data_IF_875410827638
#
_entry.id   IF_875410827638
#
_cell.length_a   1.000
_cell.length_b   1.000
_cell.length_c   1.000
_cell.angle_alpha   90.00
_cell.angle_beta   90.00
_cell.angle_gamma   90.00
#
_symmetry.space_group_name_H-M   'P 1'
#
loop_
_entity.id
_entity.type
_entity.pdbx_description
1 polymer ?
#
# COMPACT_ATOMS: atom_id res chain seq x y z
N UNK A 1 -35.08 -2.67 17.82
CA UNK A 1 -34.45 -3.43 17.34
C UNK A 1 -34.98 -3.42 15.85
N UNK A 2 -34.35 -2.99 14.97
CA UNK A 2 -35.21 -3.23 13.77
C UNK A 2 -34.71 -4.91 13.30
N UNK A 3 -36.32 -5.29 12.39
CA UNK A 3 -36.06 -7.11 12.11
C UNK A 3 -34.83 -7.62 11.10
N UNK A 4 -34.74 -6.71 10.32
CA UNK A 4 -32.89 -6.64 9.96
C UNK A 4 -31.72 -7.10 10.74
N UNK A 5 -31.79 -6.36 11.69
CA UNK A 5 -30.55 -6.38 12.72
C UNK A 5 -30.91 -7.59 13.25
N UNK A 6 -32.11 -8.51 13.83
CA UNK A 6 -32.26 -9.44 14.13
C UNK A 6 -32.16 -10.59 13.36
N UNK A 7 -32.63 -10.32 12.18
CA UNK A 7 -32.59 -11.49 11.16
C UNK A 7 -30.93 -11.39 10.64
N UNK A 8 -29.95 -10.60 10.93
CA UNK A 8 -28.77 -10.43 10.55
C UNK A 8 -27.60 -11.12 11.60
N UNK A 9 -27.98 -11.04 13.04
CA UNK A 9 -27.54 -11.74 14.14
C UNK A 9 -28.05 -13.14 13.96
N UNK A 10 -28.91 -13.48 13.80
CA UNK A 10 -29.46 -14.90 13.58
C UNK A 10 -29.16 -15.74 12.18
N UNK A 11 -28.39 -15.06 11.58
CA UNK A 11 -28.17 -15.58 9.98
C UNK A 11 -27.27 -16.75 10.42
N UNK A 12 -27.12 -17.26 9.50
CA UNK A 12 -27.08 -18.92 9.20
C UNK A 12 -25.08 -18.74 9.06
N UNK A 13 -24.92 -18.02 7.83
CA UNK A 13 -23.36 -17.68 7.59
C UNK A 13 -22.72 -16.60 8.61
N UNK A 14 -21.76 -17.28 8.99
CA UNK A 14 -20.89 -16.51 10.17
C UNK A 14 -20.61 -15.07 9.55
N UNK A 15 -20.17 -15.03 8.31
CA UNK A 15 -19.69 -13.69 7.76
C UNK A 15 -20.71 -12.31 7.86
N UNK A 16 -21.78 -13.09 7.95
CA UNK A 16 -23.10 -12.07 8.00
C UNK A 16 -23.00 -12.04 9.96
N UNK A 17 -23.27 -12.12 10.70
CA UNK A 17 -23.05 -11.77 11.88
C UNK A 17 -22.14 -11.44 12.33
N UNK A 18 -20.88 -11.88 11.87
CA UNK A 18 -19.62 -10.82 11.97
C UNK A 18 -19.92 -9.32 11.53
N UNK A 19 -20.06 -9.24 10.42
CA UNK A 19 -20.67 -7.50 9.43
C UNK A 19 -21.90 -6.96 10.24
N UNK A 20 -22.52 -7.64 10.77
CA UNK A 20 -23.74 -6.66 11.40
C UNK A 20 -22.99 -6.42 12.85
N UNK A 21 -21.97 -7.50 13.76
CA UNK A 21 -21.55 -7.30 15.24
C UNK A 21 -20.64 -5.97 15.00
N UNK A 22 -19.24 -5.90 13.59
CA UNK A 22 -18.91 -4.60 13.20
C UNK A 22 -19.16 -3.37 13.17
N UNK A 23 -21.01 -3.53 12.60
CA UNK A 23 -21.76 -2.21 12.26
C UNK A 23 -22.28 -1.86 13.69
N UNK A 24 -22.25 -2.56 14.72
CA UNK A 24 -23.19 -2.65 15.86
C UNK A 24 -21.98 -1.65 17.05
N UNK A 25 -20.52 -2.25 16.68
CA UNK A 25 -19.59 -1.47 17.74
C UNK A 25 -19.18 0.03 17.18
N UNK A 26 -19.66 -0.03 16.03
CA UNK A 26 -19.47 1.81 15.35
C UNK A 26 -20.49 2.34 15.97
N UNK A 27 -21.53 1.90 16.14
CA UNK A 27 -22.99 2.41 16.43
C UNK A 27 -23.85 1.81 16.93
N UNK A 28 -23.75 1.74 18.68
CA UNK A 28 -24.03 0.82 19.31
C UNK A 28 -25.58 1.55 19.69
N UNK A 29 -26.63 0.55 19.14
CA UNK A 29 -28.13 0.03 19.26
C UNK A 29 -28.88 -1.00 20.38
N UNK A 30 -29.63 -0.55 20.65
CA UNK A 30 -30.13 -1.74 22.38
C UNK A 30 -30.81 -2.72 21.33
N UNK A 31 -29.81 -3.79 21.41
CA UNK A 31 -29.33 -5.17 21.51
C UNK A 31 -28.41 -5.84 21.95
N UNK A 32 -28.53 -5.69 23.15
CA UNK A 32 -27.61 -6.53 23.93
C UNK A 32 -27.70 -7.90 24.59
N UNK A 33 -28.85 -8.40 24.28
CA UNK A 33 -28.92 -9.70 25.12
C UNK A 33 -28.54 -10.45 23.56
N UNK A 34 -28.77 -10.28 22.23
CA UNK A 34 -28.55 -11.47 21.57
C UNK A 34 -26.96 -11.02 21.13
N UNK A 35 -26.66 -9.98 21.26
CA UNK A 35 -25.11 -9.79 20.98
C UNK A 35 -24.22 -10.86 22.33
N UNK A 36 -24.97 -10.64 23.69
CA UNK A 36 -24.36 -11.79 24.91
C UNK A 36 -24.45 -12.75 24.52
N UNK A 37 -25.65 -13.12 23.97
CA UNK A 37 -25.60 -14.78 23.20
C UNK A 37 -24.70 -15.09 22.18
N UNK A 38 -24.31 -14.85 21.17
CA UNK A 38 -23.13 -14.46 20.51
C UNK A 38 -21.85 -14.85 20.91
N UNK A 39 -21.46 -13.63 22.19
CA UNK A 39 -20.65 -13.69 22.58
C UNK A 39 -19.92 -15.24 23.31
N UNK A 40 -21.29 -15.77 24.03
CA UNK A 40 -20.99 -16.76 24.73
C UNK A 40 -20.64 -17.99 23.91
N UNK A 41 -21.59 -18.01 22.89
CA UNK A 41 -21.91 -19.40 22.10
C UNK A 41 -21.85 -19.83 20.69
N UNK A 42 -21.43 -18.70 20.40
CA UNK A 42 -21.06 -18.93 18.94
C UNK A 42 -19.72 -19.81 18.63
N UNK A 43 -19.71 -21.00 17.58
CA UNK A 43 -19.12 -21.35 17.37
C UNK A 43 -17.57 -20.90 16.73
N UNK A 44 -17.85 -19.82 15.76
CA UNK A 44 -17.11 -19.48 15.04
C UNK A 44 -16.49 -18.17 15.93
N UNK A 45 -14.96 -18.38 16.54
CA UNK A 45 -13.98 -17.40 17.10
C UNK A 45 -14.26 -15.93 16.63
N UNK A 46 -13.69 -15.88 15.25
CA UNK A 46 -14.68 -14.28 14.88
C UNK A 46 -15.76 -13.75 15.18
N UNK A 47 -16.68 -14.59 15.60
CA UNK A 47 -17.84 -13.62 15.70
C UNK A 47 -17.90 -13.77 17.57
N UNK A 48 -17.53 -14.39 17.73
CA UNK A 48 -17.34 -14.29 19.32
C UNK A 48 -16.31 -13.16 19.65
N UNK A 49 -15.49 -12.77 19.34
CA UNK A 49 -14.41 -11.42 19.07
C UNK A 49 -15.53 -10.42 18.61
N UNK A 50 -16.05 -10.52 17.54
CA UNK A 50 -16.63 -8.80 16.97
C UNK A 50 -18.18 -8.92 17.81
N UNK A 51 -18.55 -9.57 18.60
CA UNK A 51 -19.48 -9.56 19.66
C UNK A 51 -18.83 -9.02 21.18
N UNK A 52 -17.84 -9.58 21.54
CA UNK A 52 -16.96 -8.68 22.64
C UNK A 52 -17.02 -7.42 22.60
N UNK A 53 -16.44 -7.06 21.06
CA UNK A 53 -15.95 -5.73 20.76
C UNK A 53 -17.52 -4.62 20.60
N UNK A 54 -18.38 -5.21 20.33
CA UNK A 54 -19.77 -4.51 20.20
C UNK A 54 -20.05 -4.38 21.53
N UNK A 55 -19.74 -5.57 22.64
CA UNK A 55 -20.24 -5.27 24.18
C UNK A 55 -19.56 -3.46 24.86
N UNK A 56 -18.54 -3.16 24.13
CA UNK A 56 -17.61 -2.16 24.65
C UNK A 56 -18.29 -0.82 25.06
N UNK A 57 -18.34 -0.40 26.65
CA UNK A 57 -18.83 0.48 27.02
C UNK A 57 -20.28 0.00 27.79
N UNK A 58 -20.79 -1.68 27.75
CA UNK A 58 -21.86 -1.85 28.22
C UNK A 58 -21.72 -2.53 29.31
N UNK A 59 -22.06 -1.83 30.92
CA UNK A 59 -21.49 -2.56 32.20
C UNK A 59 -22.58 -3.82 32.36
N UNK A 60 -23.60 -3.62 32.03
CA UNK A 60 -24.46 -4.95 32.38
C UNK A 60 -23.71 -6.00 31.69
N UNK A 61 -22.63 -6.05 30.14
CA UNK A 61 -22.26 -7.61 29.69
C UNK A 61 -21.03 -7.91 30.69
N UNK A 62 -21.09 -7.19 31.73
CA UNK A 62 -19.44 -7.36 32.53
C UNK A 62 -19.34 -9.19 32.93
N UNK A 63 -19.93 -9.84 33.20
CA UNK A 63 -20.72 -11.19 33.95
C UNK A 63 -20.15 -12.10 32.40
N UNK A 64 -20.65 -11.29 30.91
CA UNK A 64 -20.38 -12.43 29.57
C UNK A 64 -19.12 -12.19 29.63
N UNK A 65 -18.48 -10.68 29.54
CA UNK A 65 -17.09 -10.36 29.34
C UNK A 65 -15.89 -11.13 30.23
N UNK A 66 -16.26 -11.24 31.46
CA UNK A 66 -15.73 -11.77 32.42
C UNK A 66 -15.11 -13.41 32.03
N UNK A 67 -16.80 -14.33 31.57
CA UNK A 67 -16.44 -15.40 30.99
C UNK A 67 -15.17 -16.08 30.32
N UNK A 68 -15.50 -14.90 28.80
CA UNK A 68 -14.31 -14.68 27.36
C UNK A 68 -13.14 -14.43 27.57
N UNK A 69 -13.02 -14.03 29.16
CA UNK A 69 -10.99 -13.91 29.31
C UNK A 69 -10.43 -15.01 29.08
N UNK A 70 -11.04 -16.14 29.36
CA UNK A 70 -10.58 -17.69 29.53
C UNK A 70 -11.14 -18.76 28.67
N UNK A 71 -11.48 -17.45 27.04
CA UNK A 71 -12.13 -18.54 26.25
C UNK A 71 -10.70 -18.87 25.33
N UNK A 72 -10.58 -20.03 25.02
CA UNK A 72 -9.47 -20.69 24.51
C UNK A 72 -8.84 -20.72 23.25
N UNK A 73 -9.73 -19.51 22.51
CA UNK A 73 -9.24 -18.58 21.41
C UNK A 73 -8.37 -17.14 21.97
N UNK A 74 -7.22 -17.34 21.29
CA UNK A 74 -6.71 -16.17 22.48
C UNK A 74 -7.27 -15.11 21.66
N UNK A 75 -8.02 -14.84 20.40
CA UNK A 75 -8.62 -12.80 19.45
C UNK A 75 -9.77 -13.09 20.83
N UNK A 76 -10.33 -14.07 20.81
CA UNK A 76 -11.57 -13.96 22.07
C UNK A 76 -11.55 -13.42 23.61
N UNK A 77 -10.32 -14.41 23.98
CA UNK A 77 -9.37 -13.43 25.23
C UNK A 77 -8.85 -12.32 24.97
N UNK A 78 -8.25 -11.79 23.87
CA UNK A 78 -7.63 -10.52 24.08
C UNK A 78 -9.18 -9.53 23.68
N UNK A 79 -9.76 -9.69 22.92
CA UNK A 79 -11.09 -9.05 22.83
C UNK A 79 -12.02 -8.53 24.50
N UNK A 80 -11.68 -10.23 24.82
CA UNK A 80 -12.90 -9.65 26.30
C UNK A 80 -11.72 -9.08 27.65
N UNK A 81 -10.16 -9.06 27.03
CA UNK A 81 -9.88 -8.06 28.15
C UNK A 81 -9.48 -6.85 28.01
N UNK A 82 -9.51 -6.40 26.30
CA UNK A 82 -10.09 -5.45 26.08
C UNK A 82 -11.16 -4.26 26.58
N UNK A 83 -12.30 -5.56 26.33
CA UNK A 83 -13.36 -4.69 26.69
C UNK A 83 -14.22 -4.80 28.22
N UNK A 84 -12.92 -5.60 29.22
CA UNK A 84 -12.88 -5.38 30.11
C UNK A 84 -12.61 -3.85 30.68
N UNK A 85 -11.24 -3.47 30.19
CA UNK A 85 -10.62 -2.19 30.43
C UNK A 85 -11.51 -1.04 29.93
N UNK A 86 -12.58 -1.02 29.22
CA UNK A 86 -14.01 -0.20 28.90
C UNK A 86 -14.89 -0.07 29.54
N UNK A 87 -15.17 -1.78 30.31
CA UNK A 87 -16.31 -1.01 31.33
C UNK A 87 -15.54 -0.77 32.39
N UNK A 88 -14.24 -1.07 32.93
CA UNK A 88 -13.49 -0.24 34.61
C UNK A 88 -13.56 1.10 33.93
N UNK A 89 -12.89 1.51 32.99
CA UNK A 89 -12.91 3.04 32.83
C UNK A 89 -13.32 3.64 31.79
N UNK A 90 -14.71 3.79 31.37
CA UNK A 90 -14.91 4.41 30.41
C UNK A 90 -14.62 5.98 29.75
N UNK A 91 -14.34 6.58 31.00
CA UNK A 91 -13.81 8.11 30.46
C UNK A 91 -11.92 8.04 29.77
N UNK A 92 -11.41 6.80 30.82
CA UNK A 92 -10.02 7.01 30.76
C UNK A 92 -9.80 5.69 29.51
N UNK A 93 -10.65 5.22 28.86
CA UNK A 93 -10.75 4.04 27.55
C UNK A 93 -10.53 5.19 26.82
N UNK A 94 -11.82 5.93 26.26
CA UNK A 94 -11.87 7.08 25.19
C UNK A 94 -10.85 7.78 25.01
N UNK A 95 -10.11 7.90 26.01
CA UNK A 95 -8.63 8.86 25.73
C UNK A 95 -7.38 7.97 25.32
N UNK A 96 -7.68 6.56 25.48
CA UNK A 96 -6.42 5.79 25.26
C UNK A 96 -5.56 4.93 26.50
N UNK A 97 -5.89 6.33 27.46
CA UNK A 97 -4.72 5.72 28.58
C UNK A 97 -5.21 4.86 29.50
N UNK A 98 -6.28 3.99 29.69
CA UNK A 98 -6.47 3.06 29.70
C UNK A 98 -5.79 1.47 29.21
N UNK A 99 -5.50 1.86 28.04
CA UNK A 99 -5.56 0.51 27.34
C UNK A 99 -3.59 0.87 27.07
N UNK A 100 -2.86 1.51 27.85
CA UNK A 100 -1.76 1.35 27.82
C UNK A 100 -0.95 0.51 28.55
N UNK A 101 -1.51 -0.06 29.84
CA UNK A 101 -0.74 -1.38 30.43
C UNK A 101 -1.11 -2.38 29.21
N UNK A 102 -2.33 -2.95 28.25
CA UNK A 102 -1.79 -3.67 27.56
C UNK A 102 -1.22 -3.38 26.36
N UNK A 103 -0.65 -2.45 25.71
CA UNK A 103 0.09 -2.08 25.06
C UNK A 103 1.44 -2.42 25.38
N UNK A 104 1.93 -2.35 26.85
CA UNK A 104 3.21 -3.06 27.39
C UNK A 104 3.26 -4.52 26.94
N UNK A 105 2.09 -5.12 27.34
CA UNK A 105 2.33 -6.16 27.33
C UNK A 105 3.25 -7.32 26.10
N UNK A 106 3.78 -8.24 26.43
CA UNK A 106 4.12 -9.36 25.66
C UNK A 106 3.55 -10.01 24.58
N UNK A 107 2.37 -9.78 24.69
CA UNK A 107 1.12 -11.13 23.51
C UNK A 107 0.86 -9.87 22.81
N UNK A 108 1.56 -10.56 21.12
CA UNK A 108 1.06 -9.34 20.00
C UNK A 108 -0.15 -9.12 19.81
N UNK A 109 -0.89 -10.71 19.74
CA UNK A 109 -2.55 -10.60 19.75
C UNK A 109 -3.49 -9.33 20.63
N UNK A 110 -3.06 -9.51 22.08
CA UNK A 110 -3.32 -8.45 23.10
C UNK A 110 -3.10 -7.23 22.37
N UNK A 111 -2.03 -6.80 22.08
CA UNK A 111 -1.69 -5.37 21.56
C UNK A 111 -1.98 -5.51 20.32
N UNK A 112 -2.32 -5.87 19.17
CA UNK A 112 -2.90 -5.46 18.18
C UNK A 112 -4.46 -5.08 18.83
N UNK A 113 -5.27 -6.38 19.56
CA UNK A 113 -6.66 -5.62 19.97
C UNK A 113 -6.39 -4.23 20.42
N UNK A 114 -5.79 -4.37 21.52
CA UNK A 114 -5.71 -2.83 22.75
C UNK A 114 -5.32 -1.30 20.71
N UNK A 115 -5.01 -1.84 20.26
CA UNK A 115 -5.07 -0.57 19.42
C UNK A 115 -5.50 -0.57 18.43
N UNK A 116 -6.40 -1.80 18.09
CA UNK A 116 -7.63 -1.52 17.34
C UNK A 116 -8.95 -1.30 18.30
N UNK A 117 -8.62 -1.10 19.52
CA UNK A 117 -9.52 -0.53 20.15
C UNK A 117 -9.59 0.87 20.50
N UNK A 118 -8.10 1.52 19.87
CA UNK A 118 -7.82 2.85 20.16
C UNK A 118 -8.82 3.82 19.92
N UNK A 119 -9.31 4.92 20.29
CA UNK A 119 -10.89 6.00 19.40
C UNK A 119 -10.23 6.86 18.94
N UNK A 120 -11.11 8.07 18.25
CA UNK A 120 -10.22 8.93 17.82
C UNK A 120 -10.09 9.97 19.00
N UNK A 121 -10.08 9.79 20.53
CA UNK A 121 -9.88 10.55 21.44
C UNK A 121 -8.52 10.11 22.09
N UNK A 122 -8.19 9.32 21.60
CA UNK A 122 -6.73 8.78 22.01
C UNK A 122 -5.61 9.90 21.05
N UNK A 123 -5.23 10.61 22.02
CA UNK A 123 -4.38 11.20 21.47
C UNK A 123 -2.62 11.75 21.82
N UNK A 124 -2.22 12.37 23.04
CA UNK A 124 -0.97 12.38 23.32
C UNK A 124 -0.14 11.22 23.77
N UNK A 125 -1.38 10.40 24.67
CA UNK A 125 -1.08 9.91 25.90
C UNK A 125 -0.19 8.09 25.13
N UNK A 126 -1.03 8.57 23.77
CA UNK A 126 -0.61 7.08 23.30
C UNK A 126 0.66 6.94 22.17
N UNK A 127 1.44 8.92 22.25
CA UNK A 127 2.24 8.62 21.19
C UNK A 127 3.51 8.43 21.46
N UNK A 128 4.06 7.94 22.68
CA UNK A 128 5.33 7.30 23.23
C UNK A 128 5.38 6.15 22.78
N UNK A 129 3.91 5.39 23.08
CA UNK A 129 4.21 4.19 22.67
C UNK A 129 3.85 3.27 21.43
N UNK A 130 3.13 4.32 20.60
CA UNK A 130 2.99 4.18 18.95
C UNK A 130 4.76 4.35 18.37
N UNK A 131 5.18 5.26 19.09
CA UNK A 131 6.46 5.64 17.97
C UNK A 131 7.43 4.34 18.60
N UNK A 132 7.51 3.90 20.10
CA UNK A 132 8.27 2.46 20.33
C UNK A 132 7.94 1.13 19.45
N UNK A 133 6.41 1.23 19.09
CA UNK A 133 6.28 -0.29 18.82
C UNK A 133 6.65 0.06 17.24
N UNK A 134 6.20 1.20 16.34
CA UNK A 134 7.06 1.90 14.92
C UNK A 134 8.61 1.65 14.96
N UNK A 135 9.57 2.02 15.81
CA UNK A 135 10.47 2.16 15.79
C UNK A 135 11.49 0.91 16.67
N UNK A 136 10.83 -0.07 17.01
CA UNK A 136 11.56 -1.07 17.79
C UNK A 136 11.65 -2.05 17.08
N UNK A 137 12.54 -3.63 17.35
CA UNK A 137 12.22 -4.86 16.47
C UNK A 137 11.03 -5.70 17.18
N UNK A 138 10.14 -5.35 16.69
CA UNK A 138 8.73 -6.02 16.99
C UNK A 138 8.16 -6.80 15.80
N UNK A 139 7.33 -7.87 15.87
CA UNK A 139 6.91 -8.87 14.58
C UNK A 139 6.40 -7.77 13.62
N UNK A 140 6.57 -7.55 12.43
CA UNK A 140 6.42 -7.06 11.14
C UNK A 140 4.75 -6.52 11.02
N UNK A 141 3.81 -7.52 11.26
CA UNK A 141 2.61 -7.91 11.83
C UNK A 141 2.39 -6.41 12.58
N UNK A 142 2.41 -6.16 13.70
CA UNK A 142 2.34 -5.33 14.96
C UNK A 142 3.00 -4.10 14.58
N UNK A 143 4.06 -3.61 13.42
CA UNK A 143 4.84 -2.52 13.72
C UNK A 143 3.30 -1.63 12.40
N UNK A 144 2.89 -3.02 11.09
CA UNK A 144 1.79 -2.48 10.40
C UNK A 144 1.11 -1.94 11.03
N UNK A 145 0.24 -2.69 12.06
CA UNK A 145 -0.90 -2.29 13.01
C UNK A 145 -0.61 -0.67 13.64
N UNK A 146 0.57 -0.72 13.90
CA UNK A 146 0.86 0.54 14.68
C UNK A 146 0.73 1.72 13.98
N UNK A 147 1.39 1.07 12.47
CA UNK A 147 1.64 2.27 11.51
C UNK A 147 -0.25 2.64 10.98
N UNK A 148 -0.73 1.98 10.69
CA UNK A 148 -2.29 1.84 10.32
C UNK A 148 -2.93 2.75 11.81
N UNK A 149 -2.99 2.11 13.62
CA UNK A 149 -3.73 2.74 14.22
C UNK A 149 -2.94 4.65 14.44
N UNK A 150 -1.69 5.03 13.50
CA UNK A 150 -1.01 5.99 13.98
C UNK A 150 -2.12 6.83 12.83
N UNK A 151 -1.99 6.25 11.66
CA UNK A 151 -2.35 6.69 10.36
C UNK A 151 -4.08 7.21 10.37
N UNK A 152 -4.73 6.38 11.32
CA UNK A 152 -6.29 6.15 11.34
C UNK A 152 -6.32 7.28 12.69
N UNK A 153 -5.29 7.34 13.52
CA UNK A 153 -5.59 8.49 14.80
C UNK A 153 -5.41 10.18 14.06
N UNK A 154 -4.51 10.12 13.03
CA UNK A 154 -3.86 10.93 12.70
C UNK A 154 -3.11 11.75 13.58
N UNK A 155 -2.34 11.11 14.43
CA UNK A 155 -1.36 11.64 14.89
C UNK A 155 -0.06 12.78 14.78
N UNK A 156 0.00 13.86 14.39
CA UNK A 156 0.80 14.33 13.98
C UNK A 156 2.49 14.41 14.60
N UNK A 157 2.30 14.28 16.14
CA UNK A 157 3.52 13.94 16.50
C UNK A 157 4.48 12.41 15.86
N UNK A 158 4.36 11.79 15.69
CA UNK A 158 4.59 10.48 14.87
C UNK A 158 4.91 11.03 13.19
N UNK A 159 4.91 11.98 12.86
CA UNK A 159 5.07 12.66 11.45
C UNK A 159 6.94 12.24 10.85
N UNK A 160 7.58 12.47 12.34
CA UNK A 160 9.17 12.14 12.36
C UNK A 160 9.21 10.48 12.29
N UNK A 161 8.89 9.73 13.26
CA UNK A 161 8.94 8.20 13.14
C UNK A 161 8.27 7.76 12.04
N UNK A 162 7.39 7.86 11.69
CA UNK A 162 6.60 7.20 9.84
C UNK A 162 7.67 8.01 8.86
N UNK A 163 8.00 8.59 8.71
CA UNK A 163 9.05 9.52 7.44
C UNK A 163 10.35 8.22 7.89
N UNK A 164 10.94 8.01 9.05
CA UNK A 164 11.77 7.31 8.99
C UNK A 164 11.69 5.76 8.54
N UNK A 165 10.27 5.11 8.39
CA UNK A 165 9.87 3.89 7.92
C UNK A 165 9.82 3.85 6.50
N UNK A 166 10.45 5.08 6.08
CA UNK A 166 10.97 5.44 4.11
C UNK A 166 11.83 4.68 3.76
N UNK A 167 12.82 4.31 4.87
CA UNK A 167 13.98 3.69 4.43
C UNK A 167 14.27 2.12 5.15
N UNK A 168 12.77 1.60 5.37
CA UNK A 168 12.57 0.03 5.69
C UNK A 168 11.93 -0.42 4.76
N UNK A 169 11.85 -0.99 3.38
CA UNK A 169 11.43 -1.29 2.36
C UNK A 169 10.25 -2.20 3.13
N UNK A 170 9.97 -2.85 3.93
CA UNK A 170 8.98 -3.79 4.00
C UNK A 170 7.84 -2.90 4.96
N UNK A 171 8.11 -1.73 4.68
CA UNK A 171 7.10 -0.97 5.65
C UNK A 171 6.92 0.96 4.94
N UNK A 172 7.86 0.91 4.26
CA UNK A 172 7.64 2.09 3.05
C UNK A 172 6.62 2.13 2.53
N UNK A 173 6.09 1.31 1.86
CA UNK A 173 4.32 1.49 1.47
C UNK A 173 3.85 1.84 2.14
N UNK A 174 3.32 1.03 3.22
CA UNK A 174 2.46 1.30 4.08
C UNK A 174 2.75 2.57 5.20
N UNK A 175 3.89 3.51 4.94
CA UNK A 175 4.50 4.71 5.76
C UNK A 175 3.95 5.90 4.26
N UNK A 176 4.30 5.75 3.22
CA UNK A 176 3.76 6.47 2.24
C UNK A 176 2.15 6.72 2.14
N UNK A 177 1.54 5.75 2.98
CA UNK A 177 0.11 5.37 2.57
C UNK A 177 -0.58 6.59 3.65
N UNK A 178 0.08 6.44 4.59
CA UNK A 178 0.15 6.90 6.13
C UNK A 178 0.26 7.86 5.91
N UNK A 179 1.11 8.70 5.46
CA UNK A 179 1.83 10.15 5.09
C UNK A 179 0.87 10.86 4.05
N UNK A 180 0.51 10.40 3.38
CA UNK A 180 -0.41 10.83 2.57
C UNK A 180 -1.58 11.01 2.64
N UNK A 181 -2.69 10.04 3.56
CA UNK A 181 -3.76 10.45 4.64
C UNK A 181 -3.79 11.42 5.52
N UNK A 182 -2.50 11.73 5.98
CA UNK A 182 -2.47 13.04 6.81
C UNK A 182 -2.19 14.00 5.78
N UNK A 183 -2.81 15.39 6.31
CA UNK A 183 -2.94 16.50 5.29
C UNK A 183 -1.46 17.08 5.00
N UNK A 184 -0.28 16.45 4.80
CA UNK A 184 1.00 16.70 5.21
C UNK A 184 1.33 17.81 3.99
N UNK A 185 2.45 18.84 4.98
CA UNK A 185 3.01 19.87 4.59
C UNK A 185 3.18 19.29 3.07
N UNK A 186 3.12 20.20 1.53
CA UNK A 186 3.58 20.04 0.76
C UNK A 186 5.19 19.47 0.51
N UNK A 187 6.27 19.97 1.80
CA UNK A 187 7.88 19.42 1.71
C UNK A 187 7.26 17.69 1.56
N UNK A 188 6.73 17.07 2.65
CA UNK A 188 6.49 15.74 2.52
C UNK A 188 6.22 15.31 1.21
N UNK A 189 5.26 15.63 0.40
CA UNK A 189 5.29 14.89 -1.08
C UNK A 189 6.04 14.97 -1.62
N UNK A 190 6.52 16.39 -1.39
CA UNK A 190 7.96 16.59 -2.80
C UNK A 190 9.02 15.09 -2.34
N UNK A 191 9.08 14.91 -0.91
CA UNK A 191 10.39 13.76 -0.59
C UNK A 191 9.73 12.80 -1.26
N UNK A 192 8.31 12.22 -0.61
CA UNK A 192 7.66 10.84 -1.43
C UNK A 192 7.67 10.40 -2.94
N UNK A 193 7.29 11.55 -3.68
CA UNK A 193 7.40 11.99 -4.97
C UNK A 193 9.02 11.32 -5.76
N UNK A 194 9.55 12.08 -4.70
CA UNK A 194 11.44 11.72 -5.17
C UNK A 194 11.71 10.66 -4.27
N UNK A 195 11.04 10.11 -3.82
CA UNK A 195 12.25 8.81 -3.52
C UNK A 195 12.45 7.61 -3.86
N UNK A 196 13.86 6.95 -3.92
CA UNK A 196 14.02 6.14 -4.37
C UNK A 196 13.00 4.71 -4.88
N UNK A 197 12.79 4.49 -3.89
CA UNK A 197 11.47 2.98 -3.91
C UNK A 197 10.58 3.79 -5.01
N UNK A 198 10.10 3.20 -6.37
CA UNK A 198 9.14 3.04 -7.16
C UNK A 198 7.69 2.86 -6.60
N UNK A 199 7.48 1.88 -5.52
CA UNK A 199 6.59 1.34 -4.84
C UNK A 199 5.56 2.67 -4.15
N UNK A 200 6.72 3.37 -3.48
CA UNK A 200 6.15 4.54 -2.60
C UNK A 200 5.90 5.88 -3.55
N UNK A 201 6.33 6.45 -4.29
CA UNK A 201 6.27 7.37 -5.75
C UNK A 201 5.24 7.02 -6.19
N UNK A 202 4.54 6.00 -6.60
CA UNK A 202 3.50 5.10 -7.44
C UNK A 202 2.33 5.95 -5.84
N UNK A 203 2.37 4.90 -4.86
CA UNK A 203 1.45 5.60 -3.93
C UNK A 203 1.22 6.95 -4.13
N UNK A 204 2.18 7.82 -3.79
CA UNK A 204 2.38 9.00 -3.67
C UNK A 204 1.29 10.00 -4.59
N UNK A 205 1.81 9.08 -6.21
CA UNK A 205 1.57 9.88 -7.52
C UNK A 205 0.09 10.02 -7.00
N UNK A 206 -0.28 8.70 -7.36
CA UNK A 206 -2.09 8.19 -7.30
C UNK A 206 -2.95 9.35 -6.12
N UNK A 207 -2.13 8.80 -4.80
CA UNK A 207 -2.91 9.80 -4.24
C UNK A 207 -3.48 11.59 -4.16
N UNK A 208 -2.05 11.95 -4.64
CA UNK A 208 -1.80 13.10 -5.37
C UNK A 208 -2.96 13.41 -6.51
N UNK A 209 -2.99 12.45 -7.55
CA UNK A 209 -3.79 12.47 -8.60
C UNK A 209 -5.39 12.41 -7.62
N UNK A 210 -5.58 11.36 -6.87
CA UNK A 210 -7.46 11.60 -6.17
C UNK A 210 -7.64 12.92 -5.50
N UNK A 211 -6.52 13.54 -4.67
CA UNK A 211 -6.71 14.73 -4.03
C UNK A 211 -7.28 15.92 -5.13
N UNK A 212 -6.40 15.87 -5.86
CA UNK A 212 -6.37 16.73 -7.05
C UNK A 212 -7.97 17.18 -7.83
N UNK A 213 -7.78 15.61 -8.69
CA UNK A 213 -9.18 15.18 -9.31
C UNK A 213 -10.68 15.81 -8.45
N UNK A 214 -10.90 15.36 -6.81
CA UNK A 214 -11.56 15.42 -5.66
C UNK A 214 -11.61 16.88 -5.80
N UNK A 215 -10.52 18.00 -6.26
CA UNK A 215 -10.60 19.17 -5.59
C UNK A 215 -10.14 19.36 -4.26
N UNK A 216 -9.44 18.49 -3.49
CA UNK A 216 -8.99 18.67 -2.23
C UNK A 216 -7.74 19.02 -1.96
N UNK A 217 -7.11 19.34 -3.20
CA UNK A 217 -5.70 19.54 -3.17
C UNK A 217 -5.46 20.90 -4.45
N UNK A 218 -4.19 21.59 -4.24
CA UNK A 218 -4.19 22.08 -5.69
C UNK A 218 -3.40 20.89 -6.68
N UNK A 219 -3.18 21.38 -7.93
CA UNK A 219 -2.14 20.10 -8.69
C UNK A 219 -0.80 20.53 -8.30
N UNK A 220 0.03 20.20 -8.84
CA UNK A 220 1.54 20.79 -9.47
C UNK A 220 2.01 21.53 -10.16
N UNK A 221 2.20 22.21 -9.74
CA UNK A 221 3.38 23.42 -10.96
C UNK A 221 3.93 22.37 -12.33
N UNK A 222 3.63 23.32 -13.83
CA UNK A 222 4.43 22.46 -14.72
C UNK A 222 5.48 22.03 -14.87
N UNK A 223 6.55 22.46 -13.54
CA UNK A 223 8.28 22.21 -14.04
C UNK A 223 8.58 20.81 -13.31
N UNK A 224 7.50 20.98 -11.66
CA UNK A 224 8.10 20.06 -11.30
C UNK A 224 7.49 19.20 -11.11
N UNK A 225 5.92 18.86 -12.36
CA UNK A 225 5.50 17.64 -13.32
C UNK A 225 6.58 17.21 -14.07
N UNK A 226 7.27 17.59 -14.68
CA UNK A 226 8.05 17.45 -16.18
C UNK A 226 8.76 16.65 -15.42
N UNK A 227 9.86 17.61 -14.06
CA UNK A 227 11.05 17.00 -13.73
C UNK A 227 10.73 15.71 -13.13
N UNK A 228 9.06 15.28 -12.73
CA UNK A 228 9.21 14.15 -12.08
C UNK A 228 8.54 13.10 -13.61
N UNK A 229 8.03 13.56 -14.22
CA UNK A 229 7.76 12.54 -15.65
C UNK A 229 9.24 12.24 -16.25
N UNK A 230 10.29 13.40 -16.56
CA UNK A 230 10.79 12.91 -17.50
C UNK A 230 11.91 11.66 -16.38
N UNK A 231 12.05 12.00 -14.92
CA UNK A 231 12.40 10.46 -14.19
C UNK A 231 11.63 9.29 -14.67
N UNK A 232 10.36 9.57 -14.55
CA UNK A 232 9.85 7.83 -14.41
C UNK A 232 9.60 7.30 -15.83
N UNK A 233 9.96 8.35 -17.20
CA UNK A 233 10.08 8.15 -18.43
C UNK A 233 11.86 7.63 -18.29
N UNK A 234 12.61 8.11 -18.19
CA UNK A 234 13.75 7.03 -18.31
C UNK A 234 13.95 5.89 -17.74
N UNK A 235 13.34 6.07 -16.35
CA UNK A 235 13.10 4.51 -15.90
C UNK A 235 12.75 3.33 -16.18
N UNK A 236 11.22 4.09 -16.97
CA UNK A 236 10.52 3.25 -18.25
C UNK A 236 11.83 2.47 -19.56
N UNK A 237 12.48 3.86 -20.06
CA UNK A 237 12.39 3.37 -21.35
C UNK A 237 14.12 2.97 -20.73
N UNK A 238 14.85 2.74 -19.80
CA UNK A 238 15.97 1.84 -19.24
C UNK A 238 15.15 0.59 -18.97
N UNK A 239 14.41 0.48 -18.10
CA UNK A 239 13.72 -1.05 -18.49
C UNK A 239 13.48 -1.97 -19.94
N UNK A 240 12.88 -0.62 -20.22
CA UNK A 240 12.76 -1.54 -21.71
C UNK A 240 14.38 -1.72 -22.98
N UNK A 241 15.10 -1.24 -22.60
CA UNK A 241 16.67 -1.10 -23.25
C UNK A 241 17.03 -2.96 -22.29
N UNK A 242 17.36 -3.27 -20.66
CA UNK A 242 16.81 -4.03 -20.21
C UNK A 242 16.23 -5.35 -20.26
N UNK A 243 15.25 -5.31 -20.93
CA UNK A 243 14.01 -6.10 -21.79
C UNK A 243 14.70 -6.42 -22.98
N UNK A 244 15.24 -5.66 -23.71
CA UNK A 244 15.62 -5.37 -25.08
C UNK A 244 17.12 -6.25 -24.61
N UNK A 245 17.87 -5.85 -23.97
CA UNK A 245 19.39 -6.56 -23.71
C UNK A 245 19.05 -8.14 -23.63
N UNK A 246 18.03 -8.36 -22.46
CA UNK A 246 17.77 -9.34 -22.42
C UNK A 246 17.23 -11.04 -23.75
N UNK A 247 16.57 -10.22 -24.46
CA UNK A 247 15.87 -10.53 -25.78
C UNK A 247 16.73 -10.55 -26.86
N UNK A 248 18.08 -9.81 -26.78
CA UNK A 248 18.97 -9.60 -28.20
C UNK A 248 20.26 -10.80 -28.17
N UNK A 249 20.19 -11.64 -26.97
CA UNK A 249 21.14 -12.38 -26.79
C UNK A 249 21.05 -13.57 -28.34
N UNK A 250 20.28 -13.69 -29.34
CA UNK A 250 20.16 -14.34 -30.47
C UNK A 250 20.12 -14.16 -32.04
N UNK A 251 20.21 -12.82 -31.65
CA UNK A 251 20.68 -11.93 -33.32
C UNK A 251 19.16 -12.58 -34.49
N UNK A 252 17.95 -13.27 -33.76
CA UNK A 252 16.50 -12.84 -34.33
C UNK A 252 15.90 -11.72 -34.67
N UNK A 253 14.98 -11.25 -35.37
CA UNK A 253 14.29 -10.12 -36.18
C UNK A 253 13.20 -9.79 -34.81
N UNK A 254 12.81 -10.68 -34.95
CA UNK A 254 11.69 -10.74 -33.44
C UNK A 254 12.44 -11.09 -31.96
N UNK A 255 13.12 -10.05 -31.32
CA UNK A 255 13.72 -10.31 -30.18
C UNK A 255 12.31 -10.85 -28.92
N UNK A 256 13.00 -12.34 -29.49
CA UNK A 256 12.53 -13.21 -28.12
C UNK A 256 12.92 -13.67 -26.52
N UNK A 257 12.25 -13.02 -25.81
CA UNK A 257 13.02 -13.75 -24.61
C UNK A 257 13.28 -15.22 -24.33
N UNK A 258 14.70 -15.95 -24.33
CA UNK A 258 14.99 -17.13 -24.32
C UNK A 258 14.03 -17.47 -23.16
N UNK A 259 13.84 -19.00 -22.70
CA UNK A 259 13.16 -19.67 -21.26
C UNK A 259 13.90 -19.46 -20.56
N UNK A 260 15.46 -19.52 -20.46
CA UNK A 260 15.88 -19.18 -19.11
C UNK A 260 15.97 -17.66 -19.15
N UNK A 261 15.61 -16.98 -19.90
CA UNK A 261 15.35 -15.67 -18.99
C UNK A 261 13.94 -15.05 -19.17
N UNK A 262 13.15 -16.08 -18.95
CA UNK A 262 11.73 -15.92 -18.98
C UNK A 262 11.16 -15.41 -17.39
N UNK A 263 11.85 -16.08 -16.28
CA UNK A 263 11.32 -15.24 -15.45
C UNK A 263 11.83 -14.35 -14.63
N UNK A 264 13.02 -13.87 -15.12
CA UNK A 264 13.68 -12.58 -14.95
C UNK A 264 13.00 -10.98 -15.61
N UNK A 265 12.69 -11.52 -17.00
CA UNK A 265 12.10 -10.71 -17.94
C UNK A 265 10.91 -10.76 -17.45
N UNK A 266 10.06 -10.92 -16.89
CA UNK A 266 8.40 -11.27 -16.76
C UNK A 266 8.29 -10.00 -14.86
N UNK A 267 9.76 -10.53 -14.41
CA UNK A 267 9.79 -9.15 -13.04
C UNK A 267 10.17 -8.20 -13.81
N UNK A 268 10.94 -7.87 -14.58
CA UNK A 268 11.46 -6.13 -15.46
C UNK A 268 9.88 -6.22 -16.06
N UNK A 269 9.48 -6.99 -16.85
CA UNK A 269 7.78 -6.18 -17.05
C UNK A 269 7.12 -5.89 -16.25
N UNK A 270 6.68 -6.19 -14.83
CA UNK A 270 6.29 -6.09 -13.85
C UNK A 270 6.65 -4.41 -13.27
N UNK A 271 8.04 -4.84 -13.02
CA UNK A 271 8.23 -3.26 -12.74
C UNK A 271 8.43 -1.79 -14.17
N UNK A 272 8.20 -2.27 -15.34
CA UNK A 272 8.25 -1.81 -16.33
C UNK A 272 5.96 -1.14 -16.27
N UNK A 273 5.11 -1.81 -15.84
CA UNK A 273 3.81 -2.16 -15.98
C UNK A 273 3.78 -0.36 -14.14
N UNK A 274 4.14 -1.32 -13.48
CA UNK A 274 4.46 -0.08 -12.13
C UNK A 274 5.05 1.03 -12.49
N UNK A 275 6.28 1.60 -13.62
CA UNK A 275 6.49 2.67 -13.66
C UNK A 275 5.94 3.27 -15.02
N UNK A 276 4.54 3.00 -15.72
CA UNK A 276 3.82 3.38 -16.49
C UNK A 276 2.72 3.62 -15.76
N UNK A 277 2.18 2.99 -14.49
CA UNK A 277 1.14 2.98 -13.37
C UNK A 277 0.99 4.71 -13.46
N UNK A 278 2.47 4.88 -13.10
CA UNK A 278 3.16 5.89 -12.40
C UNK A 278 3.17 7.04 -13.20
N UNK A 279 3.70 6.88 -14.44
CA UNK A 279 3.21 8.24 -15.30
C UNK A 279 2.05 8.37 -15.60
N UNK A 280 1.07 7.60 -15.83
CA UNK A 280 -0.65 7.75 -16.12
C UNK A 280 -1.19 8.63 -14.36
N UNK A 281 -0.51 8.27 -13.34
CA UNK A 281 -1.02 9.31 -12.28
C UNK A 281 -0.41 10.61 -12.03
N UNK A 282 0.99 10.71 -12.40
CA UNK A 282 1.56 11.51 -12.60
C UNK A 282 0.41 13.27 -13.53
N UNK A 283 0.62 12.34 -14.65
CA UNK A 283 -0.32 13.03 -15.38
C UNK A 283 -1.68 13.41 -15.41
N UNK A 284 -2.31 12.34 -14.25
CA UNK A 284 -3.14 12.59 -14.00
C UNK A 284 -3.80 13.83 -12.80
N UNK A 285 -2.71 14.43 -12.69
CA UNK A 285 -2.38 15.68 -11.49
C UNK A 285 -2.69 16.73 -12.17
N UNK A 286 -2.64 16.70 -13.52
CA UNK A 286 -2.50 18.12 -14.74
C UNK A 286 -3.69 18.17 -15.31
N UNK A 287 -4.09 16.89 -16.12
CA UNK A 287 -4.92 17.44 -16.64
C UNK A 287 -6.86 17.83 -16.22
N UNK A 288 -7.04 19.15 -17.32
CA UNK A 288 -8.69 18.80 -17.28
C UNK A 288 -9.48 17.78 -16.38
N UNK A 289 -9.85 17.25 -15.39
CA UNK A 289 -10.83 16.63 -14.79
C UNK A 289 -11.44 15.70 -15.90
N UNK A 290 -12.26 16.60 -17.08
CA UNK A 290 -12.87 15.72 -18.10
C UNK A 290 -12.38 14.90 -18.46
N UNK A 291 -10.82 15.24 -18.99
CA UNK A 291 -9.58 15.04 -19.75
C UNK A 291 -9.43 13.67 -19.57
N UNK A 292 -8.77 13.87 -18.50
CA UNK A 292 -8.37 12.50 -17.16
C UNK A 292 -9.16 11.40 -16.58
N UNK A 293 -10.50 11.83 -17.14
CA UNK A 293 -10.99 10.33 -16.73
C UNK A 293 -11.33 9.28 -17.35
N UNK A 294 -10.73 9.64 -19.14
CA UNK A 294 -10.76 8.45 -19.72
C UNK A 294 -9.10 7.74 -19.50
N UNK A 295 -8.29 8.27 -19.35
CA UNK A 295 -6.92 7.79 -18.99
C UNK A 295 -7.25 7.16 -17.19
N UNK A 296 -7.65 7.87 -16.61
CA UNK A 296 -8.33 7.27 -14.75
C UNK A 296 -8.90 5.88 -15.23
N UNK A 297 -9.90 5.92 -16.92
CA UNK A 297 -10.58 4.14 -16.69
C UNK A 297 -9.53 3.54 -16.71
N UNK A 298 -8.52 3.87 -17.73
CA UNK A 298 -7.36 2.85 -18.33
C UNK A 298 -6.44 1.96 -16.92
N UNK A 299 -6.25 3.24 -16.38
CA UNK A 299 -5.74 2.71 -15.12
C UNK A 299 -6.31 1.38 -14.78
N UNK A 300 -7.73 0.91 -14.91
CA UNK A 300 -8.53 -0.25 -13.79
C UNK A 300 -8.12 -1.46 -14.56
N UNK A 301 -7.93 -1.72 -15.38
CA UNK A 301 -7.32 -2.58 -16.74
C UNK A 301 -6.08 -3.03 -17.47
N UNK A 302 -5.56 -3.56 -17.26
CA UNK A 302 -4.18 -4.08 -17.52
C UNK A 302 -4.72 -5.37 -19.12
N UNK A 303 -4.35 -4.21 -20.46
CA UNK A 303 -4.72 -5.17 -21.57
C UNK A 303 -4.25 -4.44 -22.64
N UNK A 304 -3.78 -5.20 -23.93
CA UNK A 304 -3.33 -4.35 -25.00
C UNK A 304 -4.21 -3.68 -25.62
N UNK A 305 -5.87 -3.76 -25.87
CA UNK A 305 -6.99 -2.70 -26.14
C UNK A 305 -6.65 -1.50 -25.53
N UNK A 306 -6.74 -1.79 -24.27
CA UNK A 306 -7.36 -0.57 -23.20
C UNK A 306 -5.88 0.32 -23.45
N UNK A 307 -4.60 -0.37 -23.36
CA UNK A 307 -3.14 0.67 -23.37
C UNK A 307 -2.80 1.28 -25.33
N UNK A 308 -3.88 0.68 -26.07
CA UNK A 308 -3.64 1.08 -27.51
C UNK A 308 -4.97 2.39 -27.14
N UNK A 309 -6.04 2.20 -26.43
CA UNK A 309 -7.28 2.90 -26.36
C UNK A 309 -6.63 4.32 -25.54
N UNK A 310 -5.35 4.58 -24.42
CA UNK A 310 -4.81 5.22 -23.31
C UNK A 310 -3.86 5.83 -24.53
N UNK A 311 -3.22 5.16 -25.55
CA UNK A 311 -2.34 6.14 -26.80
C UNK A 311 -2.73 7.30 -26.97
N UNK A 312 -4.29 6.93 -27.67
CA UNK A 312 -5.06 7.61 -28.49
C UNK A 312 -5.92 8.94 -27.60
N UNK A 313 -5.69 8.72 -26.60
CA UNK A 313 -6.35 9.26 -25.43
C UNK A 313 -5.33 11.01 -24.73
N UNK A 314 -3.99 10.08 -25.08
CA UNK A 314 -2.97 10.68 -24.58
C UNK A 314 -2.30 11.60 -25.74
N UNK A 315 -2.25 11.01 -27.18
CA UNK A 315 -2.14 12.06 -28.31
C UNK A 315 -3.00 12.87 -28.04
N UNK A 316 -4.05 13.31 -27.70
CA UNK A 316 -5.26 14.32 -28.11
C UNK A 316 -4.77 15.11 -26.71
N UNK A 317 -4.48 15.01 -25.58
CA UNK A 317 -4.54 15.77 -24.40
C UNK A 317 -3.50 16.24 -24.34
N UNK A 318 -2.69 15.85 -24.27
CA UNK A 318 -0.98 15.86 -24.42
C UNK A 318 -0.72 17.06 -25.31
N UNK A 319 0.63 18.03 -24.89
CA UNK A 319 1.47 18.75 -25.68
C UNK A 319 2.26 18.34 -26.48
N UNK A 320 2.46 18.46 -27.71
CA UNK A 320 3.44 17.63 -28.85
C UNK A 320 4.45 17.03 -27.80
N UNK A 321 5.17 17.94 -27.18
CA UNK A 321 6.74 17.64 -26.63
C UNK A 321 6.38 16.23 -25.74
N UNK A 322 4.85 16.18 -25.33
CA UNK A 322 5.45 15.26 -23.85
C UNK A 322 4.43 14.23 -24.96
N UNK A 323 3.48 14.25 -25.42
CA UNK A 323 2.75 13.22 -26.57
C UNK A 323 4.22 12.41 -26.67
N UNK A 324 4.87 12.71 -27.99
CA UNK A 324 6.32 12.15 -28.26
C UNK A 324 6.87 11.43 -27.32
N UNK A 325 7.27 11.31 -26.25
CA UNK A 325 7.75 11.00 -24.99
C UNK A 325 7.02 9.81 -24.45
N UNK A 326 5.41 9.95 -23.95
CA UNK A 326 4.55 9.32 -23.61
C UNK A 326 4.03 8.17 -24.27
N UNK A 327 3.17 8.92 -25.46
CA UNK A 327 2.31 7.68 -26.34
C UNK A 327 3.34 6.66 -26.92
N UNK A 328 4.38 6.83 -27.12
CA UNK A 328 4.90 5.12 -27.50
C UNK A 328 5.08 4.48 -25.93
N UNK A 329 4.74 4.68 -25.00
CA UNK A 329 4.78 3.54 -23.52
C UNK A 329 3.49 2.66 -23.71
N UNK A 330 2.17 3.25 -23.89
CA UNK A 330 0.77 2.55 -24.06
C UNK A 330 1.08 2.56 -25.50
N UNK A 331 1.35 2.62 -27.02
CA UNK A 331 1.45 2.54 -28.21
C UNK A 331 1.38 1.03 -27.93
N UNK A 332 0.76 0.13 -29.41
CA UNK A 332 1.48 -1.17 -30.27
C UNK A 332 2.17 -1.01 -30.70
N UNK A 333 3.57 -0.89 -29.92
CA UNK A 333 4.93 -1.51 -30.44
C UNK A 333 5.76 -2.40 -30.55
N UNK A 334 6.33 -3.21 -30.87
CA UNK A 334 7.18 -4.26 -30.67
C UNK A 334 8.30 -3.48 -29.32
N UNK A 335 8.93 -4.87 -28.62
CA UNK A 335 9.86 -4.25 -28.15
C UNK A 335 11.15 -3.28 -28.96
N UNK A 336 11.06 -4.09 -30.26
CA UNK A 336 12.15 -3.11 -31.14
C UNK A 336 11.53 -2.12 -31.22
N UNK A 337 10.59 -1.60 -31.73
CA UNK A 337 10.00 -0.50 -32.33
C UNK A 337 10.04 0.49 -30.81
N UNK A 338 10.11 0.07 -29.85
CA UNK A 338 10.06 1.09 -28.59
C UNK A 338 11.17 1.11 -28.33
N UNK A 339 12.44 0.49 -28.64
CA UNK A 339 13.59 0.63 -28.17
C UNK A 339 13.83 1.73 -29.67
N UNK A 340 13.89 1.44 -30.72
CA UNK A 340 13.95 2.57 -31.93
C UNK A 340 13.52 4.00 -31.27
N UNK A 341 12.50 3.82 -30.74
CA UNK A 341 11.44 5.31 -30.83
C UNK A 341 12.50 6.18 -29.33
N UNK A 342 12.58 5.10 -28.32
CA UNK A 342 14.09 5.66 -27.15
C UNK A 342 14.95 6.08 -27.50
N UNK A 343 15.83 5.61 -28.50
CA UNK A 343 16.62 6.08 -29.09
C UNK A 343 16.50 7.47 -30.33
N UNK A 344 15.47 7.40 -31.04
CA UNK A 344 15.22 9.38 -31.71
C UNK A 344 14.70 9.50 -31.07
N UNK A 345 14.19 9.38 -29.52
CA UNK A 345 14.03 10.42 -28.27
C UNK A 345 15.26 10.65 -27.75
N UNK A 346 16.55 10.49 -27.48
CA UNK A 346 17.45 10.31 -27.21
C UNK A 346 17.61 10.00 -25.67
N UNK A 347 16.31 9.43 -25.14
CA UNK A 347 16.13 8.65 -23.77
C UNK A 347 16.47 7.46 -23.43
N UNK A 348 17.18 6.58 -24.46
CA UNK A 348 18.04 5.11 -24.52
C UNK A 348 19.11 4.90 -24.07
N UNK A 349 19.13 4.34 -22.99
CA UNK A 349 20.11 3.99 -22.48
C UNK A 349 20.83 2.56 -22.86
N UNK A 350 22.11 2.68 -24.27
CA UNK A 350 22.53 2.03 -25.02
C UNK A 350 23.34 1.08 -24.04
N UNK A 351 23.81 1.21 -22.53
CA UNK A 351 24.59 0.55 -22.36
C UNK A 351 23.74 -0.89 -21.42
N UNK A 352 22.09 -0.67 -21.26
CA UNK A 352 21.02 -1.37 -21.03
C UNK A 352 21.06 -2.42 -22.05
N UNK A 353 21.37 -1.89 -23.52
CA UNK A 353 20.85 -3.38 -24.54
C UNK A 353 22.07 -3.71 -24.03
N UNK A 354 23.42 -3.63 -24.25
CA UNK A 354 24.70 -4.27 -24.50
C UNK A 354 24.91 -4.95 -23.20
N UNK A 355 24.72 -4.41 -21.61
CA UNK A 355 24.96 -4.91 -20.64
C UNK A 355 23.74 -5.34 -19.56
N UNK A 356 22.75 -5.72 -19.95
CA UNK A 356 21.27 -5.90 -19.41
C UNK A 356 21.61 -6.42 -17.47
N UNK A 357 22.70 -7.07 -17.63
CA UNK A 357 23.09 -7.34 -16.09
C UNK A 357 23.53 -6.17 -14.92
N UNK A 358 24.74 -5.48 -15.84
CA UNK A 358 25.29 -4.11 -15.17
C UNK A 358 23.76 -3.13 -15.35
N UNK A 359 23.08 -3.04 -15.94
CA UNK A 359 22.03 -2.26 -15.95
C UNK A 359 20.86 -2.35 -14.76
N UNK A 360 20.75 -3.92 -14.75
CA UNK A 360 19.72 -4.61 -13.67
C UNK A 360 20.16 -3.63 -12.19
N UNK A 361 21.86 -3.83 -11.73
CA UNK A 361 22.31 -3.04 -10.51
C UNK A 361 22.48 -1.82 -10.59
N UNK A 362 22.44 -1.37 -11.69
CA UNK A 362 22.15 0.03 -11.54
C UNK A 362 21.14 1.67 -11.43
N UNK A 363 20.29 0.24 -11.31
CA UNK A 363 18.60 0.52 -10.83
C UNK A 363 18.86 0.65 -9.53
N UNK A 364 19.46 -0.01 -8.67
CA UNK A 364 19.61 -0.22 -6.66
C UNK A 364 18.38 -0.28 -6.72
N UNK A 365 17.53 -1.99 -6.81
CA UNK A 365 16.33 -2.53 -6.77
C UNK A 365 16.67 -3.87 -6.23
N UNK A 366 16.68 -3.89 -5.26
CA UNK A 366 17.43 -5.47 -4.41
C UNK A 366 16.66 -6.25 -4.63
N UNK A 367 15.38 -6.43 -5.55
CA UNK A 367 14.40 -7.18 -6.05
C UNK A 367 14.80 -7.64 -7.09
N UNK A 368 15.14 -6.90 -7.83
CA UNK A 368 15.59 -7.35 -9.47
C UNK A 368 16.80 -7.67 -9.44
N UNK A 369 18.01 -6.78 -8.64
CA UNK A 369 19.27 -7.46 -8.15
C UNK A 369 18.97 -9.24 -7.56
N UNK A 370 18.07 -9.34 -6.83
CA UNK A 370 18.44 -10.67 -6.30
C UNK A 370 17.67 -11.64 -7.27
N UNK A 371 16.56 -11.24 -8.19
CA UNK A 371 15.81 -11.84 -9.00
C UNK A 371 16.99 -12.26 -10.71
N UNK A 372 18.32 -11.36 -10.43
CA UNK A 372 19.16 -11.43 -11.67
C UNK A 372 20.12 -12.37 -10.77
N UNK A 373 20.84 -12.31 -9.72
CA UNK A 373 21.33 -13.47 -9.11
C UNK A 373 20.84 -14.98 -9.27
N UNK A 374 19.29 -14.97 -9.13
CA UNK A 374 19.02 -16.52 -9.18
C UNK A 374 19.14 -16.91 -10.82
N UNK A 375 18.78 -15.73 -11.61
CA UNK A 375 19.12 -16.06 -13.49
C UNK A 375 19.98 -16.48 -13.72
N UNK A 376 20.95 -15.60 -13.21
CA UNK A 376 22.31 -15.52 -14.30
C UNK A 376 23.26 -16.60 -13.47
N UNK A 377 22.98 -17.17 -11.81
CA UNK A 377 23.75 -18.18 -11.51
C UNK A 377 25.19 -17.30 -11.14
N UNK A 378 26.08 -18.45 -11.46
CA UNK A 378 27.55 -18.65 -11.55
C UNK A 378 28.16 -17.20 -12.09
N UNK A 379 27.66 -16.95 -12.87
CA UNK A 379 27.99 -15.93 -13.90
C UNK A 379 27.51 -14.13 -13.36
N UNK A 380 27.02 -14.46 -12.43
CA UNK A 380 26.14 -13.14 -11.38
C UNK A 380 27.68 -13.08 -10.93
N UNK A 381 27.88 -13.94 -9.26
CA UNK A 381 29.06 -14.13 -8.50
C UNK A 381 30.26 -14.21 -9.09
N UNK A 382 30.76 -14.88 -10.25
CA UNK A 382 32.16 -14.40 -10.94
C UNK A 382 32.16 -13.08 -11.46
N UNK A 383 31.44 -12.06 -11.73
CA UNK A 383 30.89 -10.96 -12.14
C UNK A 383 31.03 -10.39 -11.53
N UNK A 384 30.36 -9.77 -9.90
CA UNK A 384 29.76 -9.42 -8.81
C UNK A 384 29.95 -9.96 -7.62
N UNK A 385 31.16 -11.01 -7.19
CA UNK A 385 31.71 -11.67 -6.19
C UNK A 385 31.57 -10.64 -4.65
N UNK A 386 31.63 -9.28 -4.94
CA UNK A 386 31.51 -8.28 -3.74
C UNK A 386 29.98 -8.36 -3.17
N UNK A 387 28.73 -8.66 -3.77
CA UNK A 387 27.47 -8.03 -3.56
C UNK A 387 27.00 -9.59 -2.70
N UNK A 388 27.95 -10.53 -2.80
CA UNK A 388 27.69 -11.57 -1.24
C UNK A 388 28.49 -11.19 0.08
N UNK A 389 29.34 -10.07 0.14
CA UNK A 389 29.56 -9.81 1.41
C UNK A 389 28.97 -8.55 1.83
#
# INVERSE_FOLDING_TARGET
MSEALAAGLAHPSASVRQLVLEGLSRRPLAARLPIEELARADVEAPVRTAALRALRGQPEALATVQRAVDDPDPAVSAAARVTLVSLASPHTFADGSALLPLLDESDPGLIAEALEALGPGAGAVIVDRLRELLLTTRPLALRRQALRTAARLRLPLLLGPVLTLLDDPSLAPEAAASLSSWESAPHVLEQLLSHPDGAVRERTARLLAHGVQGGRRPGLDRVRLLALLDRELADVYRLYGILAGLAHDDGTPDWQIEPSFAFLAGEVERRILQARTRVLHLLAVVGDARSMRGVAFGLRRTSVAVDAKVAELLEMVLDASLARKVVPLFDRLSLRERTETARRLEVFDEQSLLDPLQALLALDDPHLTGCAAVTYGERFADRFATVYE
#
